data_IF_486371851551
#
_entry.id   IF_486371851551
#
_cell.length_a   1.000
_cell.length_b   1.000
_cell.length_c   1.000
_cell.angle_alpha   90.00
_cell.angle_beta   90.00
_cell.angle_gamma   90.00
#
_symmetry.space_group_name_H-M   'P 1'
#
loop_
_entity.id
_entity.type
_entity.pdbx_description
1 polymer ?
#
# COMPACT_ATOMS: atom_id res chain seq x y z
N UNK A 1 19.30 -14.10 16.33
CA UNK A 1 19.94 -13.18 17.44
C UNK A 1 20.46 -12.40 16.99
N UNK A 2 21.67 -11.89 16.25
CA UNK A 2 21.95 -10.80 15.94
C UNK A 2 21.08 -9.74 15.23
N UNK A 3 20.43 -10.22 13.92
CA UNK A 3 19.12 -9.08 13.51
C UNK A 3 18.31 -8.95 14.95
N UNK A 4 17.65 -9.54 15.51
CA UNK A 4 16.67 -9.50 16.71
C UNK A 4 17.40 -8.31 17.64
N UNK A 5 18.63 -8.57 17.65
CA UNK A 5 19.29 -7.35 18.54
C UNK A 5 19.58 -6.45 18.21
N UNK A 6 20.40 -6.33 17.45
CA UNK A 6 20.50 -4.65 16.51
C UNK A 6 18.87 -3.93 16.23
N UNK A 7 17.89 -4.81 15.61
CA UNK A 7 16.63 -4.30 15.13
C UNK A 7 15.60 -4.59 16.02
N UNK A 8 15.53 -5.13 17.05
CA UNK A 8 14.48 -5.38 17.69
C UNK A 8 13.63 -6.63 16.71
N UNK A 9 13.56 -6.51 15.63
CA UNK A 9 12.55 -7.58 14.65
C UNK A 9 13.06 -8.78 15.10
N UNK A 10 11.77 -9.49 15.13
CA UNK A 10 11.66 -11.00 15.78
C UNK A 10 11.14 -11.79 14.45
N UNK A 11 9.88 -11.23 13.83
CA UNK A 11 9.37 -11.83 12.98
C UNK A 11 8.47 -11.10 11.61
N UNK A 12 8.06 -11.62 10.82
CA UNK A 12 7.49 -10.49 9.47
C UNK A 12 5.75 -11.42 9.18
N UNK A 13 5.14 -10.67 9.07
CA UNK A 13 4.17 -11.56 8.22
C UNK A 13 4.45 -11.36 5.92
N UNK A 14 3.91 -12.90 5.59
CA UNK A 14 4.59 -12.73 4.32
C UNK A 14 3.21 -13.37 4.18
N UNK A 15 3.04 -12.50 2.50
CA UNK A 15 1.82 -13.11 1.85
C UNK A 15 2.14 -14.98 1.59
N UNK A 16 3.32 -15.62 1.12
CA UNK A 16 3.63 -16.38 0.83
C UNK A 16 4.86 -16.93 1.39
N UNK A 17 5.26 -17.64 2.29
CA UNK A 17 6.43 -18.34 3.02
C UNK A 17 6.90 -19.48 2.19
N UNK A 18 6.53 -20.47 1.35
CA UNK A 18 7.06 -21.39 1.14
C UNK A 18 8.43 -21.34 0.09
N UNK A 19 7.99 -20.22 -0.62
CA UNK A 19 9.00 -19.59 -1.51
C UNK A 19 10.37 -19.05 -0.66
N UNK A 20 10.11 -18.47 0.35
CA UNK A 20 10.97 -17.57 0.99
C UNK A 20 11.89 -18.22 1.72
N UNK A 21 11.27 -19.60 2.02
CA UNK A 21 12.44 -20.21 3.00
C UNK A 21 12.54 -21.60 2.41
N UNK A 22 12.96 -21.50 1.13
CA UNK A 22 13.66 -22.46 -0.24
C UNK A 22 14.91 -21.22 -0.35
N UNK A 23 16.40 -22.28 0.27
CA UNK A 23 17.29 -21.58 -0.14
C UNK A 23 17.86 -21.41 -1.64
N UNK A 24 16.88 -22.31 -2.73
CA UNK A 24 17.50 -21.72 -3.98
C UNK A 24 16.39 -20.98 -4.87
N UNK A 25 15.35 -20.45 -4.12
CA UNK A 25 14.29 -20.01 -4.39
C UNK A 25 14.55 -18.37 -3.85
N UNK A 26 14.32 -18.38 -2.60
CA UNK A 26 13.91 -16.81 -1.74
C UNK A 26 13.32 -15.71 -2.30
N UNK A 27 12.09 -16.17 -3.01
CA UNK A 27 11.03 -15.35 -3.34
C UNK A 27 9.67 -16.11 -3.01
N UNK A 28 8.66 -15.28 -2.48
CA UNK A 28 7.47 -15.92 -2.45
C UNK A 28 6.94 -16.22 -3.74
N UNK A 29 6.32 -17.90 -3.84
CA UNK A 29 5.50 -18.68 -4.92
C UNK A 29 3.90 -17.93 -4.67
N UNK A 30 3.73 -16.98 -5.98
CA UNK A 30 2.43 -16.39 -6.07
C UNK A 30 2.22 -16.77 -7.30
N UNK A 31 0.66 -17.77 -6.92
CA UNK A 31 -0.20 -18.45 -8.50
C UNK A 31 -0.39 -17.23 -9.43
N UNK A 32 0.11 -17.49 -10.44
CA UNK A 32 -0.69 -16.30 -12.12
C UNK A 32 -2.51 -16.70 -11.70
N UNK A 33 -2.70 -15.26 -11.77
CA UNK A 33 -3.99 -15.39 -12.26
C UNK A 33 -4.37 -14.67 -13.33
N UNK A 34 -5.90 -15.36 -13.73
CA UNK A 34 -6.80 -14.82 -15.03
C UNK A 34 -6.80 -13.21 -14.77
N UNK A 35 -7.32 -12.71 -15.99
CA UNK A 35 -7.59 -11.22 -15.67
C UNK A 35 -8.63 -11.14 -15.32
N UNK A 36 -9.75 -11.52 -15.11
CA UNK A 36 -10.89 -11.68 -14.74
C UNK A 36 -10.65 -11.68 -12.92
N UNK A 37 -9.83 -12.50 -12.54
CA UNK A 37 -9.53 -12.79 -11.26
C UNK A 37 -9.06 -11.35 -10.42
N UNK A 38 -9.87 -11.33 -9.24
CA UNK A 38 -8.93 -9.56 -8.14
C UNK A 38 -7.40 -9.99 -8.27
N UNK A 39 -6.61 -9.02 -8.56
CA UNK A 39 -5.17 -8.78 -8.09
C UNK A 39 -4.98 -8.64 -6.87
N UNK A 40 -3.87 -9.83 -6.38
CA UNK A 40 -3.31 -9.84 -4.53
C UNK A 40 -3.51 -8.81 -3.79
N UNK A 41 -2.91 -7.82 -4.59
CA UNK A 41 -3.54 -6.30 -3.71
C UNK A 41 -4.86 -6.11 -3.74
N UNK A 42 -5.77 -6.00 -4.28
CA UNK A 42 -6.90 -5.85 -4.16
C UNK A 42 -7.84 -6.64 -3.44
N UNK A 43 -7.14 -7.98 -3.47
CA UNK A 43 -7.83 -8.71 -2.70
C UNK A 43 -7.68 -8.69 -0.52
N UNK A 44 -6.41 -7.89 -0.50
CA UNK A 44 -5.77 -7.79 0.43
C UNK A 44 -6.67 -6.05 1.05
N UNK A 45 -6.63 -5.10 -0.21
CA UNK A 45 -7.19 -4.17 0.12
C UNK A 45 -8.70 -3.94 0.43
N UNK A 46 -9.54 -5.16 -0.18
CA UNK A 46 -10.79 -5.54 0.40
C UNK A 46 -10.86 -5.52 1.87
N UNK A 47 -10.04 -6.51 2.11
CA UNK A 47 -9.86 -7.15 3.43
C UNK A 47 -10.14 -6.00 4.61
N UNK A 48 -8.86 -4.94 4.23
CA UNK A 48 -8.41 -3.93 4.90
C UNK A 48 -10.01 -2.96 5.15
N UNK A 49 -10.31 -2.52 3.65
CA UNK A 49 -11.40 -1.57 3.61
C UNK A 49 -12.68 -1.92 4.01
N UNK A 50 -13.03 -3.45 4.28
CA UNK A 50 -14.38 -4.06 5.01
C UNK A 50 -14.16 -3.48 6.42
N UNK A 51 -12.74 -3.70 7.15
CA UNK A 51 -12.40 -3.46 8.72
C UNK A 51 -12.41 -1.70 8.83
N UNK A 52 -12.08 -1.32 7.94
CA UNK A 52 -12.10 0.08 8.03
C UNK A 52 -13.14 1.01 8.27
N UNK A 53 -14.36 0.54 6.68
CA UNK A 53 -14.92 1.29 6.88
C UNK A 53 -16.12 0.62 8.29
N UNK A 54 -15.97 -0.57 8.69
CA UNK A 54 -16.65 -1.05 10.12
C UNK A 54 -16.44 0.04 11.60
N UNK A 55 -14.90 -0.09 11.29
CA UNK A 55 -15.09 1.45 12.38
C UNK A 55 -15.15 2.47 12.25
N UNK A 56 -15.39 3.29 10.68
CA UNK A 56 -15.31 4.91 10.62
C UNK A 56 -17.08 4.64 10.88
N UNK A 57 -17.63 3.39 11.15
CA UNK A 57 -19.28 3.33 10.84
C UNK A 57 -19.71 4.21 9.31
N UNK A 58 -19.16 3.43 8.37
CA UNK A 58 -19.64 3.87 7.23
C UNK A 58 -19.87 3.04 6.30
N UNK A 59 -19.97 2.83 4.99
CA UNK A 59 -20.78 2.12 4.08
C UNK A 59 -19.97 2.64 2.53
N UNK A 60 -19.80 1.93 1.61
CA UNK A 60 -19.09 2.15 0.18
C UNK A 60 -19.71 3.89 -0.21
N UNK A 61 -20.79 3.71 -0.21
CA UNK A 61 -21.45 4.64 -0.71
C UNK A 61 -21.55 6.37 0.18
N UNK A 62 -20.60 6.02 1.09
CA UNK A 62 -20.06 7.67 1.55
C UNK A 62 -18.89 7.76 0.84
N UNK A 63 -18.18 6.99 0.16
CA UNK A 63 -17.12 6.85 -0.13
C UNK A 63 -16.88 8.32 -1.48
N UNK A 64 -16.61 9.41 -1.89
CA UNK A 64 -16.25 10.33 -2.68
C UNK A 64 -15.21 9.91 -3.81
N UNK A 65 -14.09 9.48 -3.14
CA UNK A 65 -12.64 8.98 -3.28
C UNK A 65 -11.45 7.98 -2.65
N UNK A 66 -11.18 7.30 -3.86
CA UNK A 66 -9.74 5.82 -3.32
C UNK A 66 -8.80 6.82 -3.52
N UNK A 67 -7.85 6.45 -2.80
CA UNK A 67 -6.41 6.44 -3.02
C UNK A 67 -5.86 5.37 -2.76
N UNK A 68 -5.02 4.52 -3.43
CA UNK A 68 -3.79 3.81 -3.11
C UNK A 68 -2.48 4.44 -3.34
N UNK A 69 -2.37 4.55 -2.00
CA UNK A 69 -0.71 5.11 -1.82
C UNK A 69 0.15 3.87 -1.31
N UNK A 70 1.09 3.40 -2.30
CA UNK A 70 2.24 2.27 -1.55
C UNK A 70 3.06 2.54 -2.94
N UNK A 71 4.22 1.84 -1.85
CA UNK A 71 5.70 1.60 -2.81
C UNK A 71 5.62 0.96 -3.70
N UNK A 72 5.10 -0.01 -4.07
CA UNK A 72 5.31 -0.86 -4.99
C UNK A 72 3.77 -1.39 -5.88
N UNK A 73 3.52 -0.94 -6.75
CA UNK A 73 1.80 -1.49 -7.27
C UNK A 73 2.32 -2.51 -7.77
N UNK A 74 1.41 -3.39 -7.79
CA UNK A 74 1.57 -5.06 -8.25
C UNK A 74 1.47 -5.08 -10.08
N UNK A 75 0.89 -3.70 -10.92
CA UNK A 75 0.77 -3.50 -12.19
C UNK A 75 0.72 -1.73 -12.57
N UNK A 76 1.03 -1.24 -13.59
CA UNK A 76 0.82 -0.03 -13.64
C UNK A 76 -0.46 0.17 -14.61
N UNK A 77 -1.02 0.04 -15.11
CA UNK A 77 -2.58 -0.04 -15.33
C UNK A 77 -3.04 -1.69 -15.44
N UNK A 78 -4.85 -1.42 -15.39
CA UNK A 78 -5.42 -0.59 -15.02
C UNK A 78 -4.96 0.23 -13.54
N UNK A 79 -4.90 1.00 -13.04
CA UNK A 79 -4.26 1.25 -11.83
C UNK A 79 -5.07 0.81 -10.80
N UNK A 80 -4.54 0.38 -9.62
CA UNK A 80 -4.61 -0.50 -8.17
C UNK A 80 -5.86 0.13 -7.62
N UNK A 81 -5.98 1.80 -7.59
CA UNK A 81 -7.18 2.69 -6.92
C UNK A 81 -8.62 2.01 -7.58
N UNK A 82 -8.32 1.97 -9.20
CA UNK A 82 -8.99 1.42 -9.68
C UNK A 82 -10.12 0.35 -9.51
N UNK A 83 -8.73 -0.67 -10.21
CA UNK A 83 -9.58 -2.09 -9.41
C UNK A 83 -10.09 -2.38 -8.38
N UNK A 84 -9.78 -1.31 -7.44
CA UNK A 84 -10.57 -1.73 -5.85
C UNK A 84 -11.51 -1.23 -5.90
N UNK A 85 -11.48 0.10 -6.44
CA UNK A 85 -13.12 0.90 -6.68
C UNK A 85 -14.35 0.03 -7.52
N UNK A 86 -13.83 -0.43 -8.47
CA UNK A 86 -14.90 -1.59 -9.28
C UNK A 86 -15.21 -2.34 -8.25
N UNK A 87 -14.26 -3.59 -7.22
CA UNK A 87 -14.22 -4.07 -6.86
C UNK A 87 -15.18 -4.29 -5.59
N UNK A 88 -15.18 -2.90 -5.06
CA UNK A 88 -16.24 -2.56 -3.81
C UNK A 88 -17.34 -1.65 -4.42
N UNK A 89 -17.52 -1.87 -5.10
CA UNK A 89 -18.19 -0.46 -5.87
C UNK A 89 -18.91 0.84 -5.95
N UNK A 90 -17.58 1.72 -5.06
CA UNK A 90 -17.13 3.14 -4.65
C UNK A 90 -17.56 4.16 -5.90
N UNK A 91 -18.15 5.03 -5.60
CA UNK A 91 -18.51 5.71 -6.42
C UNK A 91 -17.77 6.81 -6.63
N UNK A 92 -17.05 7.91 -7.55
CA UNK A 92 -16.41 9.05 -7.88
C UNK A 92 -15.48 8.58 -8.70
N UNK A 93 -14.31 8.83 -8.09
CA UNK A 93 -12.66 9.06 -8.38
C UNK A 93 -11.66 8.28 -7.56
N UNK A 94 -10.79 7.52 -8.34
CA UNK A 94 -9.57 7.45 -7.89
C UNK A 94 -8.59 7.36 -8.31
N UNK A 95 -7.37 7.34 -7.61
CA UNK A 95 -5.88 6.91 -8.31
C UNK A 95 -4.61 6.47 -7.07
N UNK A 96 -4.13 6.29 -8.00
CA UNK A 96 -2.72 5.58 -7.44
C UNK A 96 -1.59 6.72 -7.19
N UNK A 97 -0.64 6.59 -6.10
CA UNK A 97 0.06 7.43 -5.49
C UNK A 97 1.71 6.63 -4.93
N UNK A 98 2.70 6.85 -5.29
CA UNK A 98 3.85 6.60 -4.58
C UNK A 98 4.63 7.48 -4.02
N UNK A 99 5.31 7.48 -3.28
CA UNK A 99 6.22 8.07 -2.17
C UNK A 99 7.11 6.98 -1.37
N UNK A 100 7.35 5.76 -2.00
CA UNK A 100 8.20 4.96 -1.61
C UNK A 100 7.53 4.35 0.20
N UNK A 101 8.13 4.23 1.20
CA UNK A 101 7.79 4.29 2.39
C UNK A 101 6.82 5.36 2.89
N UNK A 102 6.83 6.53 2.66
CA UNK A 102 6.35 7.38 3.06
C UNK A 102 4.90 7.90 2.26
N UNK A 103 4.33 7.10 1.70
CA UNK A 103 3.51 6.63 0.87
C UNK A 103 1.82 7.33 1.71
N UNK A 104 1.56 6.33 2.52
CA UNK A 104 0.66 6.80 3.72
C UNK A 104 0.42 8.00 4.21
N UNK A 105 1.76 8.99 4.07
CA UNK A 105 1.82 10.33 5.01
C UNK A 105 1.39 11.14 3.89
N UNK A 106 1.78 11.29 2.59
CA UNK A 106 1.47 11.92 1.37
C UNK A 106 0.35 11.47 1.12
N UNK A 107 -0.64 10.54 1.28
CA UNK A 107 -1.48 10.39 1.02
C UNK A 107 -2.89 10.80 2.20
N UNK A 108 -2.45 10.69 3.26
CA UNK A 108 -3.34 11.22 4.23
C UNK A 108 -3.29 13.18 3.82
N UNK A 109 -2.27 13.57 3.70
CA UNK A 109 -2.10 15.06 3.12
C UNK A 109 -2.99 15.40 1.62
N UNK A 110 -3.04 14.50 0.75
CA UNK A 110 -3.91 14.38 -0.25
C UNK A 110 -5.20 14.08 0.10
N UNK A 111 -5.63 13.53 0.83
CA UNK A 111 -7.02 13.37 1.23
C UNK A 111 -7.33 14.47 2.25
N UNK A 112 -6.47 14.90 3.26
CA UNK A 112 -7.23 16.33 3.70
C UNK A 112 -7.25 17.38 2.74
N UNK A 113 -6.30 17.65 1.84
CA UNK A 113 -6.60 18.46 0.89
C UNK A 113 -7.90 18.70 -0.44
N UNK A 114 -8.00 17.13 -0.35
CA UNK A 114 -9.57 17.02 -1.18
C UNK A 114 -10.54 17.25 -0.35
N UNK A 115 -10.51 17.25 0.75
CA UNK A 115 -11.71 17.50 2.09
C UNK A 115 -12.06 19.41 1.98
N UNK A 116 -10.85 19.51 2.46
CA UNK A 116 -10.75 21.04 2.75
C UNK A 116 -10.61 21.89 1.89
N UNK A 117 -10.76 21.48 -0.34
CA UNK A 117 -10.81 21.75 -0.90
C UNK A 117 -12.47 21.44 -1.73
N UNK A 118 -13.09 20.62 -0.70
CA UNK A 118 -14.76 20.26 -1.36
C UNK A 118 -14.96 19.25 -2.44
N UNK A 119 -13.21 19.21 -2.63
CA UNK A 119 -13.05 17.75 -3.89
C UNK A 119 -14.13 16.96 -3.30
N UNK A 120 -13.84 15.96 -2.33
CA UNK A 120 -14.69 14.86 -1.60
C UNK A 120 -14.87 15.59 -0.14
N UNK A 121 -15.63 14.73 0.22
CA UNK A 121 -16.34 14.96 2.08
C UNK A 121 -15.93 13.50 2.71
N UNK A 122 -15.96 12.52 2.00
CA UNK A 122 -15.29 11.22 2.70
C UNK A 122 -13.87 10.50 1.68
N UNK A 123 -12.77 9.98 2.40
CA UNK A 123 -11.78 9.48 1.39
C UNK A 123 -11.08 8.47 1.65
N UNK A 124 -11.08 7.52 0.94
CA UNK A 124 -10.71 5.99 1.59
C UNK A 124 -9.37 6.03 0.83
N UNK A 125 -8.16 6.29 2.15
CA UNK A 125 -6.92 5.43 1.68
C UNK A 125 -6.39 4.24 1.78
N UNK A 126 -5.73 3.29 1.14
CA UNK A 126 -5.37 2.07 1.34
C UNK A 126 -4.06 2.24 0.99
N UNK A 127 -3.40 1.34 1.41
CA UNK A 127 -1.83 1.08 1.46
C UNK A 127 -1.11 -0.46 0.94
N UNK A 128 -1.76 -1.40 0.23
CA UNK A 128 -1.39 -2.58 0.22
C UNK A 128 0.20 -2.29 -0.01
N UNK A 129 1.08 -3.65 0.89
CA UNK A 129 2.06 -3.95 0.60
C UNK A 129 2.62 -5.39 0.06
N UNK A 130 3.22 -5.91 -0.65
CA UNK A 130 3.70 -7.17 -0.93
C UNK A 130 5.28 -6.66 -1.19
N UNK A 131 5.76 -6.22 0.24
CA UNK A 131 7.25 -6.01 0.07
C UNK A 131 8.38 -7.61 -0.25
N UNK A 132 7.71 -8.77 0.50
CA UNK A 132 8.52 -10.11 -0.06
C UNK A 132 8.99 -10.13 -1.43
N UNK A 133 8.12 -9.77 -1.71
CA UNK A 133 8.29 -9.80 -3.65
C UNK A 133 9.34 -9.53 -4.36
N UNK A 134 10.10 -7.95 -3.61
CA UNK A 134 10.86 -7.23 -3.86
C UNK A 134 12.33 -6.77 -3.20
N UNK A 135 12.02 -7.99 -2.10
CA UNK A 135 13.24 -7.95 -1.07
C UNK A 135 14.69 -9.00 -2.04
N UNK A 136 15.53 -8.32 -1.83
CA UNK A 136 16.64 -9.36 -1.88
C UNK A 136 17.40 -10.28 -1.10
N UNK A 137 16.41 -11.23 -1.02
CA UNK A 137 16.27 -12.26 0.49
C UNK A 137 18.14 -12.83 1.04
N UNK A 138 18.76 -12.63 0.05
CA UNK A 138 20.60 -12.75 0.02
C UNK A 138 21.18 -11.44 0.61
N UNK A 139 20.51 -10.62 0.71
CA UNK A 139 21.15 -9.17 1.49
C UNK A 139 20.94 -8.89 2.75
N UNK A 140 21.67 -9.48 3.19
CA UNK A 140 22.01 -9.27 4.57
C UNK A 140 21.50 -7.97 5.98
N UNK A 141 21.66 -6.68 4.57
CA UNK A 141 21.51 -5.37 5.37
C UNK A 141 20.17 -5.18 5.39
N UNK A 142 19.13 -5.64 4.49
CA UNK A 142 17.87 -5.01 4.17
C UNK A 142 16.65 -6.42 4.65
N UNK A 143 16.95 -7.46 4.05
CA UNK A 143 16.33 -8.46 3.96
C UNK A 143 15.30 -8.60 4.77
N UNK A 144 15.52 -8.10 6.10
CA UNK A 144 14.79 -8.39 7.39
C UNK A 144 14.08 -7.42 7.77
N UNK A 145 14.15 -6.14 7.12
CA UNK A 145 13.31 -4.91 7.47
C UNK A 145 11.98 -4.90 7.52
N UNK A 146 11.67 -5.41 5.93
CA UNK A 146 9.83 -5.37 5.80
C UNK A 146 9.03 -6.48 5.76
N UNK A 147 7.63 -6.14 5.33
CA UNK A 147 6.99 -7.67 5.56
C UNK A 147 5.82 -6.76 4.79
N UNK A 148 4.68 -7.96 4.36
CA UNK A 148 3.45 -7.69 3.62
C UNK A 148 2.09 -7.31 4.23
N UNK A 149 1.79 -6.29 4.00
CA UNK A 149 1.08 -5.36 5.02
C UNK A 149 -0.34 -4.56 4.10
N UNK A 150 -1.41 -4.71 4.33
CA UNK A 150 -2.58 -4.14 3.56
C UNK A 150 -3.29 -3.35 4.93
N UNK A 151 -3.49 -1.87 4.60
CA UNK A 151 -3.53 -1.03 5.74
C UNK A 151 -4.66 -0.39 5.11
N UNK A 152 -6.25 0.03 5.79
CA UNK A 152 -6.95 1.17 4.93
C UNK A 152 -7.55 2.38 6.15
N UNK A 153 -7.91 3.57 5.79
CA UNK A 153 -8.07 4.47 6.73
C UNK A 153 -8.99 5.50 6.06
N UNK A 154 -10.17 6.00 6.60
CA UNK A 154 -11.02 6.63 5.84
C UNK A 154 -10.87 8.15 6.94
N UNK A 155 -10.82 8.90 6.03
CA UNK A 155 -10.92 10.00 5.94
C UNK A 155 -12.18 11.35 6.06
N UNK A 156 -12.25 12.09 6.66
CA UNK A 156 -13.53 12.28 6.91
C UNK A 156 -13.40 14.01 7.19
N UNK A 157 -14.45 14.71 6.91
CA UNK A 157 -14.75 16.07 7.61
C UNK A 157 -15.08 15.94 9.15
N UNK A 158 -14.60 15.81 10.55
CA UNK A 158 -15.30 15.96 11.78
C UNK A 158 -16.38 16.25 12.34
N UNK A 159 -17.25 17.03 11.22
CA UNK A 159 -18.50 17.41 11.40
C UNK A 159 -19.71 16.31 10.84
N UNK A 160 -18.82 15.31 10.00
CA UNK A 160 -19.65 14.27 9.36
C UNK A 160 -19.21 13.42 10.22
N UNK A 161 -18.34 12.60 10.64
CA UNK A 161 -17.57 12.05 12.01
C UNK A 161 -18.70 11.07 12.59
N UNK A 162 -18.73 10.01 12.51
CA UNK A 162 -19.61 9.17 14.00
C UNK A 162 -19.10 7.94 14.26
N UNK A 163 -17.63 7.63 13.81
CA UNK A 163 -16.75 6.79 14.10
C UNK A 163 -16.89 6.93 16.27
N UNK A 164 -16.77 5.71 16.51
CA UNK A 164 -16.54 5.35 18.11
C UNK A 164 -15.05 6.33 18.42
N UNK A 165 -13.73 5.83 17.86
CA UNK A 165 -12.97 6.12 17.99
C UNK A 165 -12.30 6.86 16.56
N UNK A 166 -12.04 8.45 16.52
CA UNK A 166 -11.12 9.43 15.87
C UNK A 166 -10.12 10.06 16.13
N UNK A 167 -9.34 10.78 15.25
CA UNK A 167 -8.11 11.08 15.31
C UNK A 167 -8.50 12.21 14.50
N UNK A 168 -8.26 13.72 14.86
CA UNK A 168 -7.84 14.80 14.21
C UNK A 168 -7.01 14.82 13.56
N UNK A 169 -6.69 15.57 12.10
CA UNK A 169 -5.32 15.73 11.49
C UNK A 169 -5.38 17.62 11.87
N UNK A 170 -4.99 17.49 12.69
CA UNK A 170 -4.56 19.24 13.54
C UNK A 170 -3.52 19.82 12.24
N UNK A 171 -2.51 19.12 12.09
CA UNK A 171 -1.31 19.87 10.47
C UNK A 171 -0.78 18.54 9.86
N UNK A 172 0.04 19.44 8.78
CA UNK A 172 0.54 18.25 7.81
C UNK A 172 1.82 18.78 7.79
N UNK A 173 3.00 18.69 7.29
CA UNK A 173 4.17 19.10 6.86
C UNK A 173 5.06 17.63 5.97
N UNK A 174 5.14 18.28 4.84
CA UNK A 174 5.87 17.21 3.87
C UNK A 174 7.28 17.76 2.97
N UNK A 175 8.02 16.70 2.81
CA UNK A 175 9.38 17.45 2.77
C UNK A 175 10.34 16.16 2.06
N UNK A 176 10.40 16.30 0.88
CA UNK A 176 11.10 15.47 0.49
C UNK A 176 12.67 15.90 -0.17
N UNK A 177 13.98 14.99 0.04
CA UNK A 177 14.97 14.73 -0.43
C UNK A 177 15.59 14.02 -1.19
N UNK A 178 16.05 14.02 -2.33
CA UNK A 178 17.00 12.94 -2.90
C UNK A 178 18.11 12.42 -2.39
N UNK A 179 18.26 10.67 -2.06
CA UNK A 179 19.24 10.46 -1.82
C UNK A 179 19.38 8.71 -2.26
N UNK A 180 20.61 8.16 -2.52
CA UNK A 180 20.95 7.29 -3.45
C UNK A 180 21.51 6.03 -2.67
N UNK A 181 20.99 6.20 -1.11
CA UNK A 181 21.49 5.25 -0.10
C UNK A 181 20.85 4.23 -0.26
N UNK A 182 19.22 4.22 -0.36
CA UNK A 182 18.44 3.05 -0.76
C UNK A 182 18.21 3.06 -2.10
N UNK A 183 18.42 1.98 -3.17
CA UNK A 183 17.66 2.32 -4.35
C UNK A 183 16.69 0.81 -4.74
N UNK A 184 16.39 0.56 -5.66
CA UNK A 184 15.61 -0.43 -6.37
C UNK A 184 15.42 0.06 -7.68
N UNK A 185 16.01 -0.71 -8.36
CA UNK A 185 16.07 -0.66 -9.80
C UNK A 185 14.98 -1.02 -10.34
N UNK A 186 14.67 -2.56 -10.01
CA UNK A 186 13.55 -3.14 -10.78
C UNK A 186 12.03 -2.48 -10.90
N UNK A 187 11.94 -2.61 -11.85
CA UNK A 187 10.68 -1.54 -12.84
C UNK A 187 10.20 -2.06 -14.27
N UNK A 188 9.42 -1.00 -14.84
CA UNK A 188 8.96 -1.51 -15.70
C UNK A 188 9.76 -1.78 -17.22
N UNK A 189 11.08 -1.06 -16.83
CA UNK A 189 11.86 -0.93 -17.92
C UNK A 189 13.40 -1.96 -17.90
N UNK A 190 12.89 -2.97 -16.94
CA UNK A 190 14.02 -4.09 -16.01
C UNK A 190 14.30 -4.83 -17.70
N UNK A 191 13.42 -5.30 -18.49
CA UNK A 191 14.08 -5.91 -19.81
C UNK A 191 14.29 -5.48 -20.43
N UNK A 192 14.75 -3.95 -20.51
CA UNK A 192 14.94 -3.31 -21.64
C UNK A 192 16.54 -2.81 -21.07
N UNK A 193 16.68 -3.34 -20.33
CA UNK A 193 18.46 -3.54 -19.61
C UNK A 193 19.22 -4.16 -19.88
N UNK A 194 20.32 -3.87 -20.43
CA UNK A 194 21.53 -4.83 -20.79
C UNK A 194 22.00 -5.74 -20.10
N UNK A 195 21.91 -5.56 -19.03
CA UNK A 195 22.26 -6.59 -17.94
C UNK A 195 21.19 -7.47 -17.42
N UNK A 196 19.82 -7.39 -17.73
CA UNK A 196 18.43 -8.03 -17.55
C UNK A 196 18.53 -8.17 -15.64
N UNK A 197 19.00 -7.55 -15.11
CA UNK A 197 18.94 -7.55 -13.34
C UNK A 197 18.92 -6.24 -13.62
N UNK A 198 17.44 -5.48 -12.78
CA UNK A 198 17.36 -4.65 -12.34
C UNK A 198 17.80 -4.38 -11.18
#
# INVERSE_FOLDING_TARGET
>A
EFIEKASGIKSRFVINKSGIIDPDRLYPVIPERSDEEHSLQCEMAISAINEALRHANKTVDDIDAAIVACSNMQRPYPAMSIEIQAAMGIKGWAFDMNVACSSATFGLQMATDSIRSGSARCVLMVNPEICSGHLEWRDRDCHFICGDVCTAVVIESAETCTAANSFEIIGTKLQTQYSNNIRNNFGFLNRCDESGVG
#
